data_IF_450865913762
#
_entry.id   IF_450865913762
#
_cell.length_a   1.000
_cell.length_b   1.000
_cell.length_c   1.000
_cell.angle_alpha   90.00
_cell.angle_beta   90.00
_cell.angle_gamma   90.00
#
_symmetry.space_group_name_H-M   'P 1'
#
loop_
_entity.id
_entity.type
_entity.pdbx_description
1 polymer ?
#
# COMPACT_ATOMS: atom_id res chain seq x y z
N UNK A 1 -36.50 4.78 -16.36
CA UNK A 1 -36.07 4.58 -15.22
C UNK A 1 -36.84 4.73 -13.66
N UNK A 2 -37.67 3.62 -13.05
CA UNK A 2 -38.30 3.67 -12.06
C UNK A 2 -37.37 3.65 -10.43
N UNK A 3 -38.38 3.82 -10.02
CA UNK A 3 -37.15 3.88 -8.22
C UNK A 3 -37.19 2.59 -7.96
N UNK A 4 -38.43 1.90 -8.17
CA UNK A 4 -38.64 0.17 -7.79
C UNK A 4 -38.33 -0.57 -8.72
N UNK A 5 -37.94 -0.14 -9.81
CA UNK A 5 -37.18 -1.56 -11.03
C UNK A 5 -35.50 -1.00 -11.03
N UNK A 6 -35.06 -0.79 -9.93
CA UNK A 6 -33.42 -0.51 -10.01
C UNK A 6 -33.24 -1.65 -9.18
N UNK A 7 -32.70 -2.68 -9.42
CA UNK A 7 -32.04 -4.03 -8.79
C UNK A 7 -30.08 -3.80 -8.88
N UNK A 8 -29.81 -4.10 -8.02
CA UNK A 8 -27.75 -4.90 -7.84
C UNK A 8 -27.50 -5.57 -8.64
N UNK A 9 -26.29 -5.86 -8.79
CA UNK A 9 -26.28 -6.77 -10.19
C UNK A 9 -25.89 -7.95 -9.26
N UNK A 10 -26.13 -9.15 -9.89
CA UNK A 10 -25.96 -10.45 -9.08
C UNK A 10 -25.32 -10.28 -8.57
N UNK A 11 -25.35 -10.77 -7.01
CA UNK A 11 -23.85 -11.33 -6.46
C UNK A 11 -23.34 -10.16 -5.80
N UNK A 12 -23.74 -8.76 -6.66
CA UNK A 12 -23.02 -7.44 -5.53
C UNK A 12 -23.84 -7.48 -3.51
N UNK A 13 -24.68 -7.94 -3.45
CA UNK A 13 -25.39 -7.99 -1.99
C UNK A 13 -25.30 -9.71 -1.64
N UNK A 14 -24.76 -9.69 -0.41
CA UNK A 14 -24.76 -10.68 0.42
C UNK A 14 -25.47 -11.10 1.47
N UNK A 15 -26.13 -11.81 1.75
CA UNK A 15 -27.10 -11.91 3.19
C UNK A 15 -26.22 -12.11 4.19
N UNK A 16 -26.06 -10.94 5.01
CA UNK A 16 -25.05 -11.57 6.68
C UNK A 16 -25.62 -12.64 7.23
N UNK A 17 -24.31 -13.22 7.92
CA UNK A 17 -24.97 -14.82 8.63
C UNK A 17 -25.77 -14.34 10.17
N UNK A 18 -26.65 -14.90 10.76
CA UNK A 18 -27.51 -14.26 11.60
C UNK A 18 -27.48 -15.63 12.02
N UNK A 19 -26.45 -15.93 13.66
CA UNK A 19 -26.86 -16.81 14.31
C UNK A 19 -27.57 -17.21 14.90
N UNK A 20 -27.93 -18.20 15.71
CA UNK A 20 -28.87 -18.50 17.04
C UNK A 20 -30.42 -18.20 16.37
N UNK A 21 -30.43 -18.68 15.11
CA UNK A 21 -31.82 -18.77 14.56
C UNK A 21 -32.48 -20.10 14.12
N UNK A 22 -32.53 -20.99 14.99
CA UNK A 22 -33.37 -22.39 14.81
C UNK A 22 -31.79 -23.03 14.35
N UNK A 23 -32.24 -24.65 14.29
CA UNK A 23 -31.73 -25.99 13.48
C UNK A 23 -31.49 -25.88 12.32
N UNK A 24 -32.40 -25.61 11.68
CA UNK A 24 -32.29 -25.83 10.39
C UNK A 24 -31.62 -24.33 9.34
N UNK A 25 -31.32 -23.17 10.18
CA UNK A 25 -30.16 -22.35 9.43
C UNK A 25 -28.49 -22.56 9.56
N UNK A 26 -28.69 -23.85 9.93
CA UNK A 26 -27.38 -24.54 10.47
C UNK A 26 -25.94 -23.54 10.94
N UNK A 27 -26.66 -22.46 11.69
CA UNK A 27 -25.85 -21.77 12.71
C UNK A 27 -26.63 -21.80 14.14
N UNK A 28 -27.46 -22.55 14.40
CA UNK A 28 -28.26 -22.79 15.38
C UNK A 28 -27.32 -22.67 16.66
N UNK A 29 -27.95 -23.18 17.93
CA UNK A 29 -27.62 -22.99 19.40
C UNK A 29 -26.14 -22.91 19.20
N UNK A 30 -24.82 -23.37 19.11
CA UNK A 30 -23.41 -22.72 19.55
C UNK A 30 -23.32 -21.60 18.36
N UNK A 31 -24.17 -21.07 17.30
CA UNK A 31 -23.76 -20.56 16.47
C UNK A 31 -22.22 -20.20 15.48
N UNK A 32 -21.59 -21.43 15.87
CA UNK A 32 -20.16 -22.01 15.17
C UNK A 32 -18.93 -21.80 16.22
N UNK A 33 -19.80 -21.55 17.25
CA UNK A 33 -17.94 -20.95 18.66
C UNK A 33 -17.64 -22.69 18.88
N UNK A 34 -18.66 -23.39 18.53
CA UNK A 34 -18.25 -25.17 19.70
C UNK A 34 -19.14 -24.87 20.96
N UNK A 35 -18.72 -25.71 21.64
CA UNK A 35 -19.10 -26.16 23.38
C UNK A 35 -17.80 -25.58 24.74
N UNK A 36 -18.15 -24.85 25.29
CA UNK A 36 -17.33 -24.20 26.02
C UNK A 36 -15.82 -23.40 26.11
N UNK A 37 -15.31 -23.30 26.72
CA UNK A 37 -13.82 -23.06 26.86
C UNK A 37 -13.86 -21.18 26.35
N UNK A 38 -12.77 -20.70 26.34
CA UNK A 38 -12.70 -19.27 26.84
C UNK A 38 -12.92 -18.63 25.21
N UNK A 39 -12.80 -19.44 24.47
CA UNK A 39 -13.34 -18.84 22.93
C UNK A 39 -14.79 -18.85 22.49
N UNK A 40 -15.77 -19.41 23.26
CA UNK A 40 -17.26 -19.14 23.59
C UNK A 40 -17.98 -18.30 23.93
N UNK A 41 -17.09 -17.52 25.06
CA UNK A 41 -17.40 -16.72 26.26
C UNK A 41 -17.65 -15.30 25.40
N UNK A 42 -18.81 -14.55 25.88
CA UNK A 42 -19.27 -13.10 25.46
C UNK A 42 -17.40 -12.49 25.89
N UNK A 43 -16.76 -12.02 24.32
CA UNK A 43 -15.38 -11.05 24.93
C UNK A 43 -14.61 -12.18 24.96
N UNK A 44 -14.57 -13.26 24.97
CA UNK A 44 -13.57 -14.62 24.62
C UNK A 44 -12.50 -14.05 23.75
N UNK A 45 -11.35 -13.87 23.99
CA UNK A 45 -10.44 -14.16 22.92
C UNK A 45 -9.17 -14.10 23.76
N UNK A 46 -8.18 -14.23 22.74
CA UNK A 46 -6.60 -14.38 23.29
C UNK A 46 -5.98 -13.51 22.43
N UNK A 47 -4.79 -12.44 23.23
CA UNK A 47 -4.51 -11.28 22.73
C UNK A 47 -3.29 -11.86 21.61
N UNK A 48 -3.67 -10.83 20.52
CA UNK A 48 -2.39 -11.42 19.13
C UNK A 48 -1.51 -11.44 20.26
N UNK A 49 -0.23 -12.73 19.38
CA UNK A 49 1.07 -12.95 19.52
C UNK A 49 0.94 -13.76 21.35
N UNK A 50 -0.13 -14.36 22.14
CA UNK A 50 0.26 -14.83 23.38
C UNK A 50 -0.09 -16.50 22.80
N UNK A 51 0.88 -17.13 23.55
CA UNK A 51 1.39 -18.39 22.95
C UNK A 51 0.67 -19.48 24.25
N UNK A 52 -0.01 -19.17 24.87
CA UNK A 52 -0.52 -20.18 25.57
C UNK A 52 0.37 -20.32 26.74
N UNK A 53 1.60 -19.46 27.18
CA UNK A 53 2.75 -19.25 28.25
C UNK A 53 3.82 -19.32 28.14
N UNK A 54 3.94 -20.08 26.93
CA UNK A 54 5.38 -19.90 26.10
C UNK A 54 5.74 -18.54 26.15
N UNK A 55 7.51 -18.29 26.20
CA UNK A 55 7.68 -16.99 25.60
C UNK A 55 7.45 -16.46 24.42
N UNK A 56 6.43 -15.32 23.99
CA UNK A 56 6.11 -14.83 22.51
C UNK A 56 7.47 -15.05 21.75
N UNK A 57 7.47 -15.15 20.32
CA UNK A 57 8.22 -14.81 19.55
C UNK A 57 8.95 -13.82 19.34
N UNK A 58 8.29 -12.44 19.74
CA UNK A 58 8.49 -11.29 20.02
C UNK A 58 9.21 -10.96 21.07
N UNK A 59 8.92 -11.72 21.74
CA UNK A 59 10.14 -11.41 22.89
C UNK A 59 10.98 -12.27 23.13
N UNK A 60 10.96 -13.23 22.32
CA UNK A 60 12.07 -14.44 21.93
C UNK A 60 13.35 -13.86 20.84
N UNK A 61 12.87 -13.48 20.51
CA UNK A 61 13.74 -12.60 19.29
C UNK A 61 14.43 -11.10 19.72
N UNK A 62 15.68 -10.63 19.39
CA UNK A 62 16.10 -9.84 19.70
C UNK A 62 15.62 -9.01 18.97
N UNK A 63 15.64 -7.42 19.76
CA UNK A 63 15.61 -6.24 18.44
C UNK A 63 17.03 -5.90 17.17
N UNK A 64 16.37 -5.82 16.31
CA UNK A 64 17.55 -5.04 15.53
C UNK A 64 17.23 -4.19 14.94
N UNK A 65 18.46 -3.54 14.06
CA UNK A 65 18.51 -2.15 13.47
C UNK A 65 17.72 -1.00 14.14
N UNK A 66 17.65 0.09 13.37
CA UNK A 66 17.39 1.63 13.56
C UNK A 66 16.37 1.82 12.40
N UNK A 67 15.59 3.06 12.80
CA UNK A 67 14.73 3.70 11.92
C UNK A 67 15.53 5.00 11.59
N UNK A 68 16.19 4.86 10.36
CA UNK A 68 16.52 6.08 9.38
C UNK A 68 15.20 7.02 9.33
N UNK A 69 16.08 8.49 9.98
CA UNK A 69 15.19 9.73 9.89
C UNK A 69 15.41 10.22 8.35
N UNK A 70 16.18 9.49 7.43
CA UNK A 70 16.33 10.42 5.85
C UNK A 70 15.48 9.58 5.12
N UNK A 71 15.37 8.48 5.56
CA UNK A 71 14.46 7.46 4.87
C UNK A 71 12.54 7.97 4.96
N UNK A 72 12.41 8.99 5.71
CA UNK A 72 10.99 9.36 5.93
C UNK A 72 10.52 10.10 4.51
N UNK A 73 11.75 10.94 4.53
CA UNK A 73 11.71 12.27 3.19
C UNK A 73 12.71 11.93 1.83
N UNK A 74 13.23 11.09 2.02
CA UNK A 74 13.40 10.19 0.63
C UNK A 74 12.44 9.35 -0.32
N UNK A 75 11.93 9.89 -1.29
CA UNK A 75 10.66 9.07 -2.43
C UNK A 75 11.90 8.69 -3.04
N UNK A 76 11.52 7.68 -4.45
CA UNK A 76 11.63 7.22 -5.80
C UNK A 76 10.81 7.46 -6.71
N UNK A 77 10.99 7.55 -7.52
CA UNK A 77 10.32 8.08 -9.03
C UNK A 77 10.52 7.13 -10.27
N UNK A 78 9.75 6.43 -10.56
CA UNK A 78 9.77 5.48 -12.08
C UNK A 78 9.70 6.62 -12.71
N UNK A 79 10.27 6.16 -14.35
CA UNK A 79 10.14 6.59 -15.98
C UNK A 79 8.96 6.81 -16.35
N UNK A 80 8.20 5.75 -16.21
CA UNK A 80 7.09 6.51 -16.78
C UNK A 80 6.02 7.29 -15.53
N UNK A 81 6.53 7.39 -14.53
CA UNK A 81 5.62 8.66 -14.06
C UNK A 81 6.49 10.18 -14.26
N UNK A 82 7.47 9.99 -14.55
CA UNK A 82 8.45 11.44 -15.06
C UNK A 82 7.69 11.23 -16.44
N UNK A 83 7.61 10.51 -17.64
CA UNK A 83 6.19 11.03 -18.49
C UNK A 83 4.99 11.38 -18.22
N UNK A 84 4.45 11.43 -17.31
CA UNK A 84 3.11 12.29 -16.71
C UNK A 84 3.48 13.43 -16.29
N UNK A 85 4.59 14.13 -15.87
CA UNK A 85 4.88 15.54 -15.53
C UNK A 85 4.74 16.43 -16.79
N UNK A 86 3.92 17.73 -16.90
CA UNK A 86 4.29 18.96 -17.47
C UNK A 86 5.27 19.18 -17.37
N UNK A 87 5.66 19.58 -18.83
CA UNK A 87 7.01 20.24 -19.10
C UNK A 87 7.88 19.17 -18.98
N UNK A 88 9.37 19.92 -19.60
CA UNK A 88 10.22 19.77 -20.04
C UNK A 88 11.37 19.35 -18.68
N UNK A 89 11.27 20.06 -17.69
CA UNK A 89 11.91 19.78 -16.68
C UNK A 89 11.15 19.50 -15.46
N UNK A 90 11.93 18.50 -14.97
CA UNK A 90 11.61 17.55 -13.88
C UNK A 90 12.61 17.76 -12.50
N UNK A 91 11.77 18.43 -11.76
CA UNK A 91 13.03 19.13 -10.56
C UNK A 91 11.45 18.40 -8.99
N UNK A 92 12.23 18.77 -7.97
CA UNK A 92 11.24 18.17 -6.69
C UNK A 92 10.33 18.73 -6.56
N UNK A 93 9.99 20.13 -7.16
CA UNK A 93 8.87 21.08 -7.25
C UNK A 93 7.79 20.56 -8.38
N UNK A 94 8.09 20.43 -9.25
CA UNK A 94 7.23 19.65 -10.42
C UNK A 94 6.68 18.35 -10.06
N UNK A 95 7.51 17.54 -9.55
CA UNK A 95 7.13 16.41 -9.03
C UNK A 95 6.15 16.61 -8.15
N UNK A 96 6.24 17.78 -6.69
CA UNK A 96 5.07 18.07 -5.80
C UNK A 96 3.70 18.40 -6.53
N UNK A 97 3.91 19.36 -7.93
CA UNK A 97 2.97 20.06 -8.35
C UNK A 97 1.87 19.12 -9.07
N UNK A 98 3.30 17.91 -9.53
CA UNK A 98 2.29 16.71 -10.53
C UNK A 98 1.60 15.85 -9.43
N UNK A 99 1.73 16.22 -8.15
CA UNK A 99 1.43 14.72 -6.94
C UNK A 99 1.94 13.51 -7.57
N UNK A 100 2.94 13.58 -7.64
CA UNK A 100 3.44 11.71 -7.91
C UNK A 100 4.68 11.59 -6.17
N UNK A 101 5.06 13.31 -5.58
CA UNK A 101 5.59 12.77 -4.30
C UNK A 101 4.42 13.58 -3.62
N UNK A 102 5.01 12.56 -2.14
CA UNK A 102 4.35 14.11 -1.21
C UNK A 102 5.16 15.60 -0.55
N UNK A 103 4.50 16.66 0.12
CA UNK A 103 4.98 17.67 0.10
C UNK A 103 6.45 17.99 0.84
N UNK A 104 6.31 16.69 1.95
CA UNK A 104 7.37 16.41 2.80
C UNK A 104 8.51 15.89 2.43
N UNK A 105 8.98 15.72 0.67
CA UNK A 105 9.35 14.60 0.61
C UNK A 105 10.92 15.71 0.36
N UNK A 106 12.31 15.64 0.93
CA UNK A 106 13.61 16.61 0.47
C UNK A 106 14.32 15.73 -0.50
N UNK A 107 14.33 14.83 -0.94
CA UNK A 107 15.22 13.55 -1.67
C UNK A 107 14.45 12.48 -2.51
N UNK A 108 14.70 13.13 -3.64
CA UNK A 108 14.43 11.79 -4.45
C UNK A 108 15.54 11.19 -5.87
N UNK A 109 14.78 9.55 -5.78
CA UNK A 109 15.41 8.89 -6.59
C UNK A 109 14.98 8.53 -7.88
N UNK A 110 15.33 8.42 -8.96
CA UNK A 110 14.79 8.40 -9.88
C UNK A 110 15.38 6.84 -10.18
N UNK A 111 14.67 5.71 -10.81
CA UNK A 111 14.93 4.66 -10.93
C UNK A 111 14.28 4.13 -12.29
N UNK A 112 15.18 3.27 -12.71
CA UNK A 112 14.52 2.38 -14.15
C UNK A 112 13.48 1.54 -14.27
N UNK A 113 12.55 1.71 -14.13
CA UNK A 113 11.13 1.06 -14.73
C UNK A 113 10.20 1.87 -15.29
N UNK A 114 9.72 1.12 -16.17
CA UNK A 114 8.91 1.20 -17.70
C UNK A 114 9.96 2.28 -18.01
N UNK A 115 9.38 2.85 -19.32
CA UNK A 115 9.82 3.72 -20.47
C UNK A 115 9.69 5.16 -20.20
N UNK A 116 10.47 6.30 -21.15
CA UNK A 116 10.53 7.25 -21.43
C UNK A 116 10.82 7.51 -22.78
N UNK A 117 9.68 8.07 -23.50
CA UNK A 117 9.87 8.40 -25.03
C UNK A 117 9.63 9.99 -24.96
N UNK A 118 9.93 10.95 -24.37
CA UNK A 118 9.90 11.86 -24.23
C UNK A 118 11.41 12.30 -23.59
N UNK A 119 11.68 13.19 -24.47
CA UNK A 119 13.04 14.43 -23.78
C UNK A 119 12.68 15.14 -22.42
N UNK A 120 13.43 15.16 -21.64
CA UNK A 120 13.22 15.23 -20.42
C UNK A 120 14.49 15.58 -19.52
N UNK A 121 14.24 17.21 -18.86
CA UNK A 121 15.51 17.54 -18.27
C UNK A 121 15.55 17.41 -16.86
N UNK A 122 16.20 16.10 -16.08
CA UNK A 122 16.24 16.12 -15.09
C UNK A 122 17.13 17.14 -14.09
N UNK A 123 16.61 17.93 -12.84
CA UNK A 123 17.40 18.79 -12.13
C UNK A 123 17.46 18.56 -11.07
N UNK A 124 18.11 18.74 -10.26
CA UNK A 124 18.80 18.14 -8.67
C UNK A 124 18.64 16.81 -8.42
N UNK A 125 18.11 15.79 -8.70
CA UNK A 125 17.87 14.59 -8.89
C UNK A 125 18.64 13.57 -8.67
N UNK A 126 18.89 12.89 -7.94
CA UNK A 126 19.40 11.75 -8.37
C UNK A 126 18.96 10.71 -9.10
N UNK A 127 19.60 9.87 -9.49
CA UNK A 127 19.61 8.93 -10.97
C UNK A 127 20.20 7.79 -10.83
N UNK A 128 19.32 6.47 -10.96
CA UNK A 128 20.33 5.47 -11.02
C UNK A 128 20.86 5.19 -12.35
N UNK A 129 21.64 4.56 -12.29
CA UNK A 129 22.45 4.13 -14.08
C UNK A 129 21.71 4.11 -15.15
N UNK A 130 20.81 3.08 -15.10
CA UNK A 130 19.66 2.41 -15.67
C UNK A 130 19.11 3.27 -16.53
N UNK A 131 18.21 4.23 -15.10
CA UNK A 131 17.67 5.41 -15.61
C UNK A 131 18.17 6.63 -16.62
N UNK A 132 19.66 6.85 -16.07
CA UNK A 132 20.30 7.99 -17.02
C UNK A 132 20.59 7.39 -18.66
N UNK A 133 20.92 6.23 -18.63
CA UNK A 133 20.84 5.76 -20.02
C UNK A 133 19.63 5.48 -20.64
N UNK A 134 18.30 5.45 -19.72
CA UNK A 134 17.19 5.40 -20.67
C UNK A 134 17.00 7.04 -20.94
N UNK A 135 17.15 7.44 -19.96
CA UNK A 135 16.88 9.14 -20.27
C UNK A 135 17.53 9.73 -21.48
N UNK A 136 19.12 9.46 -21.69
CA UNK A 136 19.66 10.17 -22.48
C UNK A 136 19.56 9.51 -24.11
N UNK A 137 19.06 8.25 -23.84
CA UNK A 137 18.12 7.37 -25.24
C UNK A 137 17.57 7.93 -25.93
N UNK A 138 16.65 8.33 -24.74
CA UNK A 138 15.82 9.47 -25.19
C UNK A 138 15.47 10.93 -25.46
N UNK A 139 16.88 11.39 -25.46
CA UNK A 139 17.02 12.63 -26.07
C UNK A 139 17.11 13.39 -24.43
N UNK A 140 16.76 12.95 -23.54
CA UNK A 140 16.68 13.87 -22.28
C UNK A 140 18.06 14.15 -21.77
N UNK A 141 18.54 15.58 -20.46
CA UNK A 141 19.26 15.72 -20.28
C UNK A 141 19.33 15.46 -18.33
N UNK A 142 20.39 15.06 -17.69
CA UNK A 142 20.22 15.47 -16.36
C UNK A 142 21.41 16.67 -15.67
N UNK A 143 20.80 17.48 -14.88
CA UNK A 143 21.81 18.38 -14.54
C UNK A 143 22.03 18.45 -13.17
N UNK A 144 22.99 18.43 -12.46
CA UNK A 144 23.26 18.24 -11.12
C UNK A 144 22.21 19.13 -9.98
#
# INVERSE_FOLDING_TARGET
MRLNTIAPAPGAKNTGKRVGRGIGSGLGKTGGRGHKGQKSRSGGSVKPGFEGGQMPIQRRLPKFGFTSRVGFVTDQVTLTEIGKVEGDVVSLETLKAANLIKKDVLFVKVVKSGEVSRAVTISGLKVTKGALEAIQAAGGKVEE
#
